data_IF_253134996382
#
_entry.id   IF_253134996382
#
_cell.length_a   1.000
_cell.length_b   1.000
_cell.length_c   1.000
_cell.angle_alpha   90.00
_cell.angle_beta   90.00
_cell.angle_gamma   90.00
#
_symmetry.space_group_name_H-M   'P 1'
#
loop_
_entity.id
_entity.type
_entity.pdbx_description
1 polymer ?
#
# COMPACT_ATOMS: atom_id res chain seq x y z
N UNK A 1 -0.97 -16.87 13.68
CA UNK A 1 -2.10 -15.65 13.55
C UNK A 1 -2.34 -15.57 11.92
N UNK A 2 -2.42 -16.60 10.93
CA UNK A 2 -2.36 -16.52 9.30
C UNK A 2 -2.45 -15.30 9.10
N UNK A 3 -1.55 -14.24 9.06
CA UNK A 3 -0.88 -12.76 8.72
C UNK A 3 0.21 -13.21 7.36
N UNK A 4 -0.63 -12.96 5.98
CA UNK A 4 0.74 -13.01 5.31
C UNK A 4 0.95 -11.70 4.72
N UNK A 5 1.65 -11.08 4.64
CA UNK A 5 2.45 -9.91 3.86
C UNK A 5 2.70 -10.40 2.58
N UNK A 6 1.69 -9.84 1.29
CA UNK A 6 2.50 -10.17 -0.15
C UNK A 6 2.87 -8.51 -0.06
N UNK A 7 4.31 -8.72 -0.56
CA UNK A 7 5.03 -7.67 -1.08
C UNK A 7 4.39 -6.90 -2.26
N UNK A 8 3.68 -7.82 -3.22
CA UNK A 8 2.93 -7.11 -3.65
C UNK A 8 3.30 -7.72 -5.45
N UNK A 9 3.39 -6.76 -6.44
CA UNK A 9 3.76 -7.10 -7.59
C UNK A 9 3.75 -5.53 -8.16
N UNK A 10 4.92 -5.44 -9.45
CA UNK A 10 4.91 -3.96 -10.15
C UNK A 10 3.52 -4.35 -11.07
N UNK A 11 3.31 -2.97 -10.74
CA UNK A 11 2.00 -2.11 -11.58
C UNK A 11 2.03 -0.97 -12.30
N UNK A 12 1.17 -0.64 -13.40
CA UNK A 12 1.81 0.25 -14.53
C UNK A 12 0.49 0.36 -14.74
N UNK A 13 0.30 0.58 -16.71
CA UNK A 13 -1.08 0.59 -17.79
C UNK A 13 -1.39 -1.17 -17.43
N UNK A 14 -0.70 -2.17 -16.82
CA UNK A 14 -1.27 -2.71 -16.62
C UNK A 14 -1.40 -3.17 -15.28
N UNK A 15 -2.67 -4.07 -14.53
CA UNK A 15 -2.92 -3.93 -13.21
C UNK A 15 -1.84 -4.80 -12.67
N UNK A 16 -1.12 -6.15 -13.25
CA UNK A 16 -0.18 -6.88 -12.62
C UNK A 16 0.65 -7.01 -14.04
N UNK A 17 2.11 -6.75 -13.90
CA UNK A 17 3.31 -6.78 -14.88
C UNK A 17 4.23 -7.75 -14.61
N UNK A 18 5.00 -7.84 -13.42
CA UNK A 18 5.39 -8.52 -13.17
C UNK A 18 5.90 -8.82 -11.32
N UNK A 19 5.73 -10.14 -10.66
CA UNK A 19 6.15 -9.99 -9.15
C UNK A 19 7.86 -10.16 -9.19
N UNK A 20 8.68 -8.50 -8.67
CA UNK A 20 10.01 -8.92 -8.26
C UNK A 20 10.17 -9.52 -6.94
N UNK A 21 9.07 -10.20 -6.02
CA UNK A 21 9.46 -10.40 -4.42
C UNK A 21 9.28 -12.01 -4.43
N UNK A 22 10.68 -12.80 -4.88
CA UNK A 22 9.90 -14.29 -4.72
C UNK A 22 11.39 -14.62 -4.02
N UNK A 23 11.49 -16.01 -3.24
CA UNK A 23 12.53 -16.55 -2.42
C UNK A 23 14.53 -16.49 -3.65
N UNK A 24 14.86 -16.25 -2.68
CA UNK A 24 16.39 -15.63 -4.13
C UNK A 24 16.38 -14.46 -4.69
N UNK A 25 14.94 -13.63 -4.77
CA UNK A 25 15.32 -12.75 -6.23
C UNK A 25 16.61 -11.66 -5.81
N UNK A 26 17.00 -11.35 -6.91
CA UNK A 26 18.42 -10.43 -6.70
C UNK A 26 17.48 -8.87 -6.87
N UNK A 27 16.58 -8.79 -7.76
CA UNK A 27 15.90 -7.58 -8.21
C UNK A 27 15.72 -6.39 -7.32
N UNK A 28 16.22 -5.50 -7.85
CA UNK A 28 15.70 -3.67 -6.87
C UNK A 28 15.20 -3.23 -7.22
N UNK A 29 14.09 -2.49 -5.77
CA UNK A 29 13.66 -1.80 -6.32
C UNK A 29 14.24 -0.37 -6.37
N UNK A 30 13.84 0.32 -7.41
CA UNK A 30 14.49 2.07 -8.18
C UNK A 30 13.12 2.78 -8.12
N UNK A 31 13.59 3.99 -8.41
CA UNK A 31 13.24 5.38 -7.98
C UNK A 31 11.89 5.01 -9.70
N UNK A 32 10.99 5.56 -9.61
CA UNK A 32 10.18 5.52 -11.09
C UNK A 32 8.97 4.13 -10.74
N UNK A 33 9.60 3.22 -10.22
CA UNK A 33 8.58 1.74 -9.82
C UNK A 33 7.32 2.34 -9.22
N UNK A 34 6.50 1.78 -9.71
CA UNK A 34 5.00 1.38 -8.96
C UNK A 34 4.65 -0.15 -8.55
N UNK A 35 4.04 -0.28 -7.23
CA UNK A 35 3.77 -1.74 -6.80
C UNK A 35 2.36 -1.63 -6.62
N UNK A 36 1.86 -2.26 -6.48
CA UNK A 36 0.35 -2.82 -5.69
C UNK A 36 1.29 -3.87 -4.30
N UNK A 37 0.69 -3.19 -3.49
CA UNK A 37 0.93 -3.81 -1.89
C UNK A 37 -0.30 -4.58 -1.41
N UNK A 38 -0.15 -6.06 -1.20
CA UNK A 38 -0.89 -6.36 -0.12
C UNK A 38 -1.19 -6.85 1.07
N UNK A 39 -1.55 -6.83 1.53
CA UNK A 39 -1.77 -7.28 3.52
C UNK A 39 -3.33 -8.16 3.67
N UNK A 40 -2.98 -9.33 3.47
CA UNK A 40 -3.95 -10.46 4.03
C UNK A 40 -3.72 -11.05 5.55
N UNK A 41 -4.33 -10.98 5.85
CA UNK A 41 -5.09 -11.70 7.13
C UNK A 41 -6.13 -12.69 6.44
N UNK A 42 -5.41 -13.85 6.91
CA UNK A 42 -5.74 -14.99 6.74
C UNK A 42 -6.16 -16.41 7.87
N UNK A 43 -6.91 -16.06 8.77
CA UNK A 43 -6.74 -17.04 10.19
C UNK A 43 -7.20 -18.70 9.74
N UNK A 44 -8.02 -18.44 8.34
CA UNK A 44 -8.24 -20.05 8.44
C UNK A 44 -9.65 -20.73 8.60
N UNK A 45 -10.12 -21.36 8.40
CA UNK A 45 -12.21 -21.65 9.03
C UNK A 45 -11.71 -21.88 10.16
N UNK A 46 -13.09 -21.57 10.82
CA UNK A 46 -14.40 -21.25 9.86
C UNK A 46 -14.36 -19.53 9.56
N UNK A 47 -13.39 -19.33 9.95
CA UNK A 47 -12.93 -17.54 9.62
C UNK A 47 -13.26 -16.89 8.52
N UNK A 48 -13.71 -16.01 8.22
CA UNK A 48 -13.23 -15.50 7.13
C UNK A 48 -11.62 -14.46 6.64
N UNK A 49 -11.30 -14.41 5.87
CA UNK A 49 -9.80 -13.72 5.28
C UNK A 49 -9.77 -12.32 5.56
N UNK A 50 -9.36 -11.61 5.44
CA UNK A 50 -9.87 -10.12 5.16
C UNK A 50 -8.38 -9.78 4.45
N UNK A 51 -8.19 -8.95 3.00
CA UNK A 51 -6.84 -8.26 2.10
C UNK A 51 -7.10 -6.76 2.08
N UNK A 52 -6.44 -6.32 1.85
CA UNK A 52 -6.13 -4.49 1.85
C UNK A 52 -5.19 -4.29 0.90
N UNK A 53 -5.38 -3.94 -0.37
CA UNK A 53 -4.79 -3.75 -1.64
C UNK A 53 -4.51 -2.40 -1.79
N UNK A 54 -3.49 -1.95 -2.31
CA UNK A 54 -2.93 -0.82 -1.89
C UNK A 54 -1.82 0.18 -3.40
N UNK A 55 -2.22 0.78 -3.98
CA UNK A 55 -1.11 1.37 -4.59
C UNK A 55 -0.28 2.44 -4.40
N UNK A 56 1.23 2.21 -4.57
CA UNK A 56 2.24 3.39 -3.87
C UNK A 56 3.59 3.33 -5.21
N UNK A 57 4.02 4.54 -5.39
CA UNK A 57 5.34 4.30 -6.09
C UNK A 57 6.53 4.98 -5.31
N UNK A 58 7.60 4.27 -5.74
CA UNK A 58 8.98 4.97 -4.82
C UNK A 58 9.66 5.95 -5.85
N UNK A 59 9.93 6.79 -5.12
CA UNK A 59 10.60 8.20 -5.82
C UNK A 59 12.16 8.56 -4.80
N UNK A 60 13.09 8.16 -5.27
CA UNK A 60 14.09 9.22 -5.00
C UNK A 60 13.80 10.71 -5.15
N UNK A 61 14.82 11.70 -3.77
CA UNK A 61 14.74 12.61 -3.90
C UNK A 61 14.22 13.64 -4.86
N UNK A 62 15.59 13.31 -6.47
CA UNK A 62 15.24 14.08 -7.50
C UNK A 62 14.05 13.93 -8.05
N UNK A 63 13.39 13.13 -7.85
CA UNK A 63 11.83 12.15 -8.50
C UNK A 63 11.07 12.74 -7.89
N UNK A 64 11.41 12.87 -6.42
CA UNK A 64 10.25 13.61 -5.85
C UNK A 64 10.28 15.19 -5.57
N UNK A 65 11.44 16.12 -6.14
CA UNK A 65 11.47 17.40 -6.31
C UNK A 65 10.88 17.75 -7.50
N UNK A 66 11.01 16.67 -8.59
CA UNK A 66 9.94 16.99 -9.72
C UNK A 66 8.78 17.12 -9.61
N UNK A 67 7.89 16.09 -8.74
CA UNK A 67 6.24 15.73 -8.96
C UNK A 67 5.92 16.62 -7.32
N UNK A 68 6.89 17.31 -6.90
CA UNK A 68 6.80 18.58 -5.84
C UNK A 68 6.56 19.79 -6.36
N UNK A 69 7.24 20.33 -7.66
CA UNK A 69 7.00 21.42 -8.48
C UNK A 69 6.36 21.19 -9.67
N UNK A 70 5.91 19.97 -10.09
CA UNK A 70 5.53 20.28 -11.89
C UNK A 70 3.63 19.32 -11.38
N UNK A 71 3.58 19.14 -9.71
CA UNK A 71 2.21 18.27 -10.17
C UNK A 71 2.13 18.78 -8.15
N UNK A 72 1.95 19.83 -7.89
CA UNK A 72 1.82 20.62 -6.24
C UNK A 72 0.45 19.79 -5.97
N UNK A 73 -0.88 19.58 -5.92
CA UNK A 73 -1.53 19.29 -5.67
C UNK A 73 -1.05 17.24 -5.53
N UNK A 74 -0.81 16.66 -5.97
CA UNK A 74 -0.92 15.09 -5.86
C UNK A 74 0.69 14.72 -4.80
N UNK A 75 1.23 16.05 -4.84
CA UNK A 75 2.74 15.94 -3.79
C UNK A 75 1.86 16.11 -2.34
N UNK A 76 0.50 17.25 -2.48
CA UNK A 76 0.02 17.32 -0.82
C UNK A 76 -1.20 16.22 -0.87
N UNK A 77 -1.10 15.33 -1.90
CA UNK A 77 -2.27 14.36 -1.10
C UNK A 77 -1.18 13.11 -0.85
N UNK A 78 -0.68 13.15 -1.33
CA UNK A 78 0.71 11.81 -1.25
C UNK A 78 1.45 12.54 0.26
N UNK A 79 2.08 13.44 0.78
CA UNK A 79 2.44 14.14 2.20
C UNK A 79 1.25 13.87 3.10
N UNK A 80 -0.17 14.21 2.90
CA UNK A 80 -0.89 13.99 3.90
C UNK A 80 -0.98 12.44 4.37
N UNK A 81 -1.17 11.55 2.97
CA UNK A 81 -1.20 9.78 3.21
C UNK A 81 -0.03 9.18 4.11
N UNK A 82 1.08 9.99 3.55
CA UNK A 82 2.71 9.55 4.34
C UNK A 82 2.40 10.23 5.67
N UNK A 83 2.07 11.19 5.97
CA UNK A 83 1.65 11.65 7.38
C UNK A 83 0.57 10.81 8.39
N UNK A 84 -0.42 10.36 7.75
CA UNK A 84 -1.17 9.80 8.22
C UNK A 84 -1.37 8.34 8.70
N UNK A 85 -0.10 8.00 7.81
CA UNK A 85 0.90 6.15 8.02
C UNK A 85 1.30 6.16 9.43
N UNK A 86 2.14 7.34 9.20
CA UNK A 86 3.48 7.92 10.13
C UNK A 86 2.56 7.74 11.43
N UNK A 87 1.70 9.16 11.77
CA UNK A 87 1.43 9.66 12.87
C UNK A 87 -0.13 9.06 13.31
N UNK A 88 -0.89 8.19 12.31
CA UNK A 88 -2.11 7.72 12.98
C UNK A 88 -2.02 6.43 13.27
N UNK A 89 -1.35 5.86 12.07
CA UNK A 89 -1.80 4.21 11.87
C UNK A 89 -0.07 3.45 12.41
N UNK A 90 1.14 4.36 12.80
CA UNK A 90 2.24 4.03 13.30
C UNK A 90 3.13 3.05 12.48
N UNK A 91 2.75 3.50 10.67
CA UNK A 91 3.73 2.38 9.84
C UNK A 91 4.49 3.42 9.46
N UNK A 92 5.80 3.38 9.78
CA UNK A 92 7.16 3.90 9.68
C UNK A 92 7.41 3.35 8.01
N UNK A 93 7.40 4.43 7.00
CA UNK A 93 7.33 4.46 5.58
C UNK A 93 9.09 5.05 5.48
N UNK A 94 10.65 5.21 4.17
CA UNK A 94 11.01 5.45 4.09
C UNK A 94 10.76 6.35 3.34
N UNK A 95 11.78 7.73 3.24
CA UNK A 95 11.09 8.55 2.58
C UNK A 95 11.16 8.57 1.09
N UNK A 96 10.99 7.67 0.20
CA UNK A 96 10.90 6.74 -1.15
C UNK A 96 9.56 6.20 -1.53
N UNK A 97 8.89 6.16 -0.01
CA UNK A 97 7.59 5.40 -0.51
C UNK A 97 6.52 6.34 -0.75
N UNK A 98 5.80 6.48 -1.44
CA UNK A 98 4.78 7.45 -2.15
C UNK A 98 3.24 6.95 -2.36
N UNK A 99 2.62 7.10 -1.43
CA UNK A 99 1.46 6.19 -0.84
C UNK A 99 0.40 7.16 -2.34
N UNK A 100 0.03 6.12 -2.87
CA UNK A 100 -1.21 6.66 -3.96
C UNK A 100 -2.52 6.78 -3.24
N UNK A 101 -3.19 5.88 -2.81
CA UNK A 101 -4.19 4.82 -2.26
C UNK A 101 -4.81 6.13 -1.10
N UNK A 102 -6.57 6.26 -0.93
CA UNK A 102 -6.53 7.31 -0.34
C UNK A 102 -7.31 6.94 1.07
N UNK A 103 -7.02 5.11 1.01
CA UNK A 103 -7.31 3.95 1.94
C UNK A 103 -5.74 3.27 2.75
N UNK A 104 -4.55 3.60 2.10
CA UNK A 104 -3.68 3.04 2.46
C UNK A 104 -3.16 2.42 3.83
N UNK A 105 -3.25 1.27 3.67
CA UNK A 105 -3.15 0.37 4.75
C UNK A 105 -4.04 -0.10 5.72
N UNK A 106 -5.61 0.60 5.56
CA UNK A 106 -7.05 1.02 5.95
C UNK A 106 -7.60 -0.41 5.90
N UNK A 107 -8.80 -0.38 6.20
CA UNK A 107 -9.60 -1.66 6.43
C UNK A 107 -10.90 -0.86 7.55
N UNK A 108 -11.97 -0.53 6.24
CA UNK A 108 -13.08 -0.26 6.93
C UNK A 108 -14.14 -1.10 7.39
N UNK A 109 -13.62 -2.40 8.00
CA UNK A 109 -14.97 -2.89 8.46
C UNK A 109 -16.10 -2.20 8.06
N UNK A 110 -17.30 -3.08 7.73
CA UNK A 110 -18.60 -2.45 7.16
C UNK A 110 -19.22 -1.57 6.84
N UNK A 111 -18.50 -0.60 5.66
CA UNK A 111 -18.52 0.53 5.11
C UNK A 111 -18.29 1.62 6.36
N UNK A 112 -17.69 1.55 7.15
CA UNK A 112 -16.88 2.23 8.15
C UNK A 112 -17.72 2.68 8.99
N UNK A 113 -18.67 1.35 9.68
CA UNK A 113 -19.12 1.41 11.32
C UNK A 113 -18.84 0.35 12.28
N UNK A 114 -17.58 0.93 13.17
CA UNK A 114 -16.88 0.05 13.68
C UNK A 114 -18.06 -0.79 14.70
N UNK A 115 -18.38 -0.30 14.81
CA UNK A 115 -19.82 -1.33 15.90
C UNK A 115 -20.44 -2.67 15.26
N UNK A 116 -20.40 -2.58 13.90
CA UNK A 116 -20.78 -3.80 13.22
C UNK A 116 -20.02 -4.66 12.48
N UNK A 117 -20.00 -6.11 12.98
CA UNK A 117 -19.05 -7.10 11.96
C UNK A 117 -20.29 -7.97 11.49
N UNK A 118 -19.21 -8.18 10.23
CA UNK A 118 -19.96 -9.33 9.21
C UNK A 118 -19.62 -10.11 9.72
N UNK A 119 -20.94 -11.42 10.18
CA UNK A 119 -21.36 -12.53 10.26
C UNK A 119 -21.58 -13.52 9.47
N UNK A 120 -21.33 -14.56 9.43
CA UNK A 120 -21.94 -15.14 8.54
C UNK A 120 -23.10 -16.13 9.13
N UNK A 121 -24.32 -16.07 8.33
CA UNK A 121 -25.58 -17.09 8.88
C UNK A 121 -25.83 -18.24 8.80
#
# INVERSE_FOLDING_TARGET
FGIGLNPGHLTHTEEWTNSIFFQGSTHQIKSGMALQCDIIAFPGEPFGGVHVEDGLFIADAATREIIQTQYPNSWKRIEKRRRIMKEILGIHIADEVMPTSDIQAMLFPYMGNTNLVLTKI
#
